data_IF_653116046580
#
_entry.id   IF_653116046580
#
_cell.length_a   1.000
_cell.length_b   1.000
_cell.length_c   1.000
_cell.angle_alpha   90.00
_cell.angle_beta   90.00
_cell.angle_gamma   90.00
#
_symmetry.space_group_name_H-M   'P 1'
#
loop_
_entity.id
_entity.type
_entity.pdbx_description
1 polymer ?
#
# COMPACT_ATOMS: atom_id res chain seq x y z
N UNK A 1 27.89 -9.68 19.41
CA UNK A 1 27.39 -9.32 18.17
C UNK A 1 27.09 -7.86 18.26
N UNK A 2 27.31 -7.00 17.56
CA UNK A 2 26.84 -5.59 17.95
C UNK A 2 24.83 -5.95 17.46
N UNK A 3 24.49 -4.92 18.26
CA UNK A 3 22.81 -4.52 18.23
C UNK A 3 22.63 -4.19 16.52
N UNK A 4 21.58 -5.03 15.97
CA UNK A 4 20.70 -4.45 14.94
C UNK A 4 20.44 -2.70 14.65
N UNK A 5 21.47 -1.92 13.60
CA UNK A 5 20.88 -0.69 13.63
C UNK A 5 19.02 0.06 13.44
N UNK A 6 18.51 -0.99 12.66
CA UNK A 6 17.23 -1.04 12.73
C UNK A 6 16.28 -2.31 12.81
N UNK A 7 14.96 -2.20 13.41
CA UNK A 7 14.30 -2.96 13.73
C UNK A 7 13.01 -2.89 12.81
N UNK A 8 12.55 -3.87 11.84
CA UNK A 8 11.65 -3.74 10.72
C UNK A 8 10.40 -4.80 11.26
N UNK A 9 9.24 -3.85 12.02
CA UNK A 9 8.72 -4.43 12.42
C UNK A 9 7.50 -4.81 11.45
N UNK A 10 7.10 -6.23 11.31
CA UNK A 10 6.12 -6.36 10.38
C UNK A 10 5.02 -7.51 10.97
N UNK A 11 3.65 -7.32 10.17
CA UNK A 11 2.36 -7.98 11.18
C UNK A 11 1.58 -8.49 9.81
N UNK A 12 0.10 -8.08 10.27
CA UNK A 12 -0.59 -9.33 9.79
C UNK A 12 -0.97 -8.47 7.96
N UNK A 13 -0.59 -7.68 7.80
CA UNK A 13 -0.52 -7.18 6.49
C UNK A 13 0.49 -7.54 5.46
N UNK A 14 0.81 -8.29 4.44
CA UNK A 14 1.59 -8.69 3.48
C UNK A 14 1.85 -7.33 2.69
N UNK A 15 1.02 -6.44 2.66
CA UNK A 15 1.46 -4.93 1.60
C UNK A 15 2.03 -4.05 2.47
N UNK A 16 1.82 -3.87 3.77
CA UNK A 16 2.73 -3.22 4.76
C UNK A 16 3.86 -3.94 4.85
N UNK A 17 3.88 -4.98 5.64
CA UNK A 17 5.29 -5.24 5.50
C UNK A 17 6.34 -5.55 4.57
N UNK A 18 5.83 -5.43 3.29
CA UNK A 18 6.26 -5.18 1.81
C UNK A 18 7.25 -3.57 1.83
N UNK A 19 6.24 -2.95 2.46
CA UNK A 19 7.13 -1.28 2.27
C UNK A 19 7.65 -1.10 3.59
N UNK A 20 7.58 -1.78 4.65
CA UNK A 20 8.86 -2.22 5.69
C UNK A 20 10.18 -2.57 5.30
N UNK A 21 9.62 -3.79 5.10
CA UNK A 21 11.14 -3.99 4.06
C UNK A 21 12.03 -3.21 2.95
N UNK A 22 11.29 -3.20 1.95
CA UNK A 22 11.73 -2.24 0.78
C UNK A 22 12.31 -0.78 1.61
N UNK A 23 11.80 -0.16 2.67
CA UNK A 23 12.10 0.96 3.56
C UNK A 23 13.90 0.14 4.22
N UNK A 24 13.86 -0.39 5.16
CA UNK A 24 14.80 -1.26 5.77
C UNK A 24 15.87 -1.66 4.96
N UNK A 25 16.02 -2.54 3.99
CA UNK A 25 16.79 -3.01 2.94
C UNK A 25 17.89 -1.51 2.05
N UNK A 26 16.67 -0.59 1.71
CA UNK A 26 17.02 0.63 0.87
C UNK A 26 17.93 1.60 2.33
N UNK A 27 17.82 1.33 3.28
CA UNK A 27 18.82 2.43 4.22
C UNK A 27 19.81 1.46 3.90
N UNK A 28 20.49 0.59 3.65
CA UNK A 28 21.66 -0.37 4.20
C UNK A 28 22.24 -0.15 5.09
N UNK A 29 21.76 -0.13 6.40
CA UNK A 29 21.70 -0.21 7.65
C UNK A 29 21.42 -2.07 8.00
N UNK A 30 22.20 -2.65 8.94
CA UNK A 30 21.92 -3.78 9.22
C UNK A 30 20.72 -3.80 10.24
N UNK A 31 19.87 -4.94 9.98
CA UNK A 31 18.30 -5.10 9.76
C UNK A 31 18.12 -5.98 10.56
N UNK A 32 17.33 -6.48 11.54
CA UNK A 32 16.40 -7.38 11.94
C UNK A 32 14.87 -7.51 11.81
N UNK A 33 14.32 -8.48 11.85
CA UNK A 33 12.77 -7.83 10.84
C UNK A 33 12.19 -8.55 12.31
N UNK A 34 11.31 -8.03 12.88
CA UNK A 34 10.40 -8.71 14.22
C UNK A 34 9.13 -9.26 13.68
N UNK A 35 8.72 -9.96 13.30
CA UNK A 35 7.78 -10.61 12.81
C UNK A 35 6.20 -9.85 14.88
N UNK A 36 5.22 -9.48 14.61
CA UNK A 36 4.16 -9.30 15.26
C UNK A 36 2.79 -9.64 15.13
N UNK A 37 2.52 -10.89 16.14
CA UNK A 37 1.27 -11.30 16.27
C UNK A 37 0.53 -10.98 17.25
N UNK A 38 -0.86 -9.97 16.82
CA UNK A 38 -1.13 -9.82 17.75
C UNK A 38 -2.92 -10.28 17.77
N UNK A 39 -3.11 -11.09 19.69
CA UNK A 39 -3.66 -12.16 20.00
C UNK A 39 -5.25 -11.21 20.61
N UNK A 40 -4.91 -9.87 20.66
CA UNK A 40 -6.22 -9.40 21.69
C UNK A 40 -6.10 -7.66 20.84
N UNK A 41 -6.84 -7.39 20.01
CA UNK A 41 -6.97 -6.12 19.03
C UNK A 41 -8.15 -4.99 20.50
N UNK A 42 -8.55 -5.68 21.45
CA UNK A 42 -9.21 -5.04 22.48
C UNK A 42 -8.36 -4.38 23.29
N UNK A 43 -7.34 -4.69 23.33
CA UNK A 43 -6.28 -4.40 24.51
C UNK A 43 -5.30 -2.93 24.14
N UNK A 44 -6.06 -1.97 23.39
CA UNK A 44 -5.78 -0.82 23.02
C UNK A 44 -5.96 -0.05 24.19
N UNK A 45 -4.12 1.03 24.09
CA UNK A 45 -3.51 2.53 24.84
C UNK A 45 -3.38 3.10 23.91
N UNK A 46 -3.91 4.09 23.12
CA UNK A 46 -3.28 5.47 22.70
C UNK A 46 -2.54 6.26 23.18
N UNK A 47 -1.10 5.87 23.78
CA UNK A 47 -0.62 6.36 25.02
C UNK A 47 0.29 6.83 24.59
N UNK A 48 0.91 8.16 24.61
CA UNK A 48 2.08 8.31 23.96
C UNK A 48 3.83 7.48 24.24
N UNK A 49 3.38 6.62 25.63
CA UNK A 49 4.08 5.52 25.73
C UNK A 49 4.39 4.40 25.11
N UNK A 50 2.90 3.97 23.88
CA UNK A 50 2.92 2.93 22.96
C UNK A 50 2.50 1.62 24.40
N UNK A 51 2.35 0.74 23.11
CA UNK A 51 1.85 -0.24 23.99
C UNK A 51 2.07 -2.07 23.46
N UNK A 52 2.62 -3.11 24.21
CA UNK A 52 2.59 -4.38 23.35
C UNK A 52 1.46 -5.27 24.32
N UNK A 53 0.68 -4.82 24.60
CA UNK A 53 -0.55 -5.54 25.18
C UNK A 53 -1.19 -6.45 24.59
N UNK A 54 -1.35 -5.95 23.20
CA UNK A 54 -2.16 -6.98 22.14
C UNK A 54 -1.45 -7.85 22.02
N UNK A 55 0.21 -8.03 21.68
CA UNK A 55 0.60 -8.65 21.17
C UNK A 55 1.09 -9.91 21.64
N UNK A 56 1.21 -11.40 20.88
CA UNK A 56 0.88 -12.99 22.24
C UNK A 56 2.36 -12.55 22.29
N UNK A 57 2.63 -14.11 23.47
CA UNK A 57 4.02 -14.11 24.46
C UNK A 57 5.13 -14.09 23.39
N UNK A 58 5.28 -14.47 22.35
CA UNK A 58 6.27 -14.87 21.48
C UNK A 58 6.65 -13.26 20.70
N UNK A 59 6.14 -12.71 20.96
CA UNK A 59 6.00 -11.34 19.84
C UNK A 59 7.06 -10.55 21.42
N UNK A 60 6.23 -10.52 22.20
CA UNK A 60 6.92 -9.71 23.34
C UNK A 60 8.21 -10.25 23.79
N UNK A 61 8.46 -11.16 23.85
CA UNK A 61 9.28 -11.83 24.27
C UNK A 61 10.68 -11.66 23.33
N UNK A 62 10.51 -11.23 21.73
CA UNK A 62 11.14 -11.08 20.78
C UNK A 62 11.74 -9.36 21.15
N UNK A 63 10.68 -8.97 21.58
CA UNK A 63 10.99 -7.16 21.73
C UNK A 63 12.04 -7.23 23.10
N UNK A 64 13.00 -7.37 23.09
CA UNK A 64 14.09 -7.14 23.66
C UNK A 64 15.48 -6.69 24.07
N UNK A 65 16.29 -6.00 24.70
CA UNK A 65 17.43 -5.45 23.98
C UNK A 65 18.71 -6.49 24.00
N UNK A 66 19.22 -5.95 22.87
CA UNK A 66 20.05 -4.63 22.99
C UNK A 66 18.57 -4.15 21.73
N UNK A 67 18.33 -2.46 22.27
CA UNK A 67 17.78 -1.88 21.52
C UNK A 67 17.81 -1.01 20.56
N UNK A 68 17.02 -0.68 19.20
CA UNK A 68 18.00 -0.37 17.87
C UNK A 68 17.78 0.72 17.79
N UNK A 69 18.34 1.62 17.00
CA UNK A 69 18.45 2.89 16.88
C UNK A 69 17.41 3.37 16.23
N UNK A 70 17.20 2.86 15.45
CA UNK A 70 15.81 2.82 14.30
C UNK A 70 14.59 1.80 14.49
N UNK A 71 13.18 2.38 13.87
CA UNK A 71 12.23 1.42 14.20
C UNK A 71 11.61 1.85 12.85
N UNK A 72 10.98 1.18 12.07
CA UNK A 72 10.59 1.30 10.76
C UNK A 72 9.06 0.15 11.13
N UNK A 73 7.92 0.57 11.19
CA UNK A 73 6.20 0.44 11.04
C UNK A 73 5.94 0.86 10.13
N UNK A 74 4.76 -0.19 10.06
CA UNK A 74 3.75 0.49 8.94
C UNK A 74 2.26 -0.21 10.14
N UNK A 75 1.18 0.14 9.65
CA UNK A 75 -0.53 0.25 10.07
C UNK A 75 -0.29 0.78 11.53
N UNK A 76 -1.75 0.71 11.98
CA UNK A 76 -2.67 0.81 13.51
C UNK A 76 -1.60 0.47 14.42
N UNK A 77 -1.59 -0.90 14.58
CA UNK A 77 -0.99 -1.67 15.89
C UNK A 77 0.63 -1.69 16.13
N UNK A 78 1.11 -2.12 14.51
CA UNK A 78 2.73 -1.03 15.12
C UNK A 78 3.27 -0.40 15.17
N UNK A 79 2.28 0.77 15.41
CA UNK A 79 2.45 2.02 15.76
C UNK A 79 2.69 2.37 17.13
N UNK A 80 2.03 1.32 17.93
CA UNK A 80 1.48 1.11 19.43
C UNK A 80 2.84 0.35 19.70
N UNK A 81 3.44 -0.90 18.85
CA UNK A 81 4.60 -0.92 19.39
C UNK A 81 6.38 -0.65 19.12
N UNK A 82 6.36 0.36 17.89
CA UNK A 82 7.12 1.23 17.96
C UNK A 82 7.15 2.15 18.61
N UNK A 83 6.18 3.25 19.51
CA UNK A 83 6.05 3.37 20.49
C UNK A 83 6.75 3.30 22.18
N UNK A 84 6.51 1.64 22.25
CA UNK A 84 6.79 1.07 22.93
C UNK A 84 8.12 1.16 23.10
N UNK A 85 8.74 0.82 22.18
CA UNK A 85 10.18 0.42 21.88
C UNK A 85 10.67 1.58 22.09
N UNK A 86 10.09 2.82 21.74
CA UNK A 86 11.20 3.99 21.91
C UNK A 86 10.95 4.24 23.48
N UNK A 87 10.12 4.49 24.34
CA UNK A 87 10.03 4.20 25.09
C UNK A 87 11.42 3.36 26.10
N UNK A 88 10.85 1.83 26.27
CA UNK A 88 12.33 1.03 26.38
C UNK A 88 13.48 1.43 26.49
N UNK A 89 13.72 2.12 25.02
CA UNK A 89 15.06 2.40 24.85
C UNK A 89 15.67 4.04 25.79
N UNK A 90 14.44 4.15 26.57
CA UNK A 90 15.34 5.59 27.04
C UNK A 90 14.78 6.66 26.13
N UNK A 91 13.78 6.54 24.89
CA UNK A 91 13.87 7.48 23.96
C UNK A 91 14.63 7.73 22.93
N UNK A 92 15.57 6.75 22.66
CA UNK A 92 17.02 6.65 21.77
C UNK A 92 16.39 6.23 20.35
N UNK A 93 15.45 5.09 20.33
CA UNK A 93 14.96 4.85 18.86
C UNK A 93 14.35 5.61 18.38
N UNK A 94 14.42 5.81 17.53
CA UNK A 94 13.95 6.80 16.20
C UNK A 94 12.67 6.20 15.49
N UNK A 95 11.92 6.72 15.29
CA UNK A 95 10.70 5.64 14.60
C UNK A 95 10.19 6.38 13.06
N UNK A 96 10.20 5.58 12.34
CA UNK A 96 9.40 5.76 10.97
C UNK A 96 8.35 5.14 10.92
N UNK A 97 7.32 6.03 10.14
CA UNK A 97 5.95 4.95 9.86
C UNK A 97 5.55 5.38 8.81
N UNK A 98 5.17 4.23 8.12
CA UNK A 98 5.03 4.14 6.93
C UNK A 98 3.19 3.97 6.51
N UNK A 99 2.53 5.00 6.31
CA UNK A 99 1.41 4.90 5.56
C UNK A 99 0.58 6.16 6.64
N UNK A 100 -0.44 6.41 7.51
CA UNK A 100 -1.17 6.71 8.25
C UNK A 100 -1.00 6.19 9.74
N UNK A 101 0.18 7.00 10.73
CA UNK A 101 -0.28 6.35 12.22
C UNK A 101 -1.42 6.75 12.47
N UNK A 102 -1.51 5.73 13.41
CA UNK A 102 -3.32 6.07 14.12
C UNK A 102 -2.59 7.07 15.27
N UNK A 103 -2.23 7.88 15.43
CA UNK A 103 -1.55 8.62 16.69
C UNK A 103 -1.17 10.26 15.98
N UNK A 104 -0.61 11.25 17.02
CA UNK A 104 -0.47 12.13 16.23
C UNK A 104 1.13 12.39 15.86
N UNK A 105 0.87 13.22 14.51
CA UNK A 105 2.30 12.70 14.16
C UNK A 105 3.27 13.64 14.54
N UNK A 106 3.56 14.34 15.73
CA UNK A 106 4.85 14.73 16.43
C UNK A 106 5.11 13.31 16.93
N UNK A 107 4.86 12.41 17.28
CA UNK A 107 5.38 11.20 17.68
C UNK A 107 6.23 10.46 17.00
N UNK A 108 6.32 10.43 16.34
CA UNK A 108 7.17 10.10 14.81
C UNK A 108 8.06 10.66 14.30
N UNK A 109 9.44 10.65 14.49
CA UNK A 109 10.60 11.14 13.74
C UNK A 109 10.92 11.43 11.80
N UNK A 110 10.24 10.49 11.52
CA UNK A 110 9.26 10.57 10.04
C UNK A 110 8.09 9.42 9.95
N UNK A 111 7.22 10.30 8.98
CA UNK A 111 6.33 9.48 8.39
C UNK A 111 6.07 9.79 6.65
N UNK A 112 6.15 8.59 6.45
CA UNK A 112 6.01 8.44 4.57
C UNK A 112 4.79 7.85 4.47
N UNK A 113 4.13 8.72 3.65
CA UNK A 113 3.04 8.15 3.64
C UNK A 113 2.78 8.82 1.68
N UNK A 114 1.28 8.07 1.56
CA UNK A 114 0.66 8.60 -0.09
C UNK A 114 -0.42 9.92 0.27
N UNK A 115 -1.10 10.33 -0.79
CA UNK A 115 -1.83 10.88 -1.04
C UNK A 115 -3.50 10.83 -0.73
N UNK A 116 -3.27 8.98 -0.47
CA UNK A 116 -4.55 8.76 -0.14
C UNK A 116 -5.30 8.36 1.14
N UNK A 117 -3.94 9.03 2.49
CA UNK A 117 -3.95 9.08 3.58
C UNK A 117 -4.42 10.34 3.87
N UNK A 118 -4.42 11.56 3.37
CA UNK A 118 -4.72 13.01 3.35
C UNK A 118 -3.94 13.48 4.71
N UNK A 119 -2.84 13.29 4.71
CA UNK A 119 -2.29 13.87 5.78
C UNK A 119 -1.92 15.05 5.37
N UNK A 120 -1.72 15.71 6.62
CA UNK A 120 -1.19 17.22 6.22
C UNK A 120 0.24 17.75 5.97
N UNK A 121 0.77 18.72 5.44
CA UNK A 121 2.11 18.58 5.29
C UNK A 121 2.88 19.24 6.71
N UNK A 122 3.87 18.28 6.57
CA UNK A 122 4.65 18.60 8.03
C UNK A 122 5.99 18.68 7.57
N UNK A 123 7.14 18.79 8.66
CA UNK A 123 8.64 18.92 8.13
C UNK A 123 8.63 17.04 8.71
N UNK A 124 8.34 16.85 9.50
CA UNK A 124 8.24 15.06 9.46
C UNK A 124 7.51 14.34 8.60
N UNK A 125 6.51 14.93 7.58
CA UNK A 125 6.08 14.39 6.64
C UNK A 125 6.24 14.29 5.34
N UNK A 126 6.82 12.88 4.84
CA UNK A 126 7.35 12.73 3.18
C UNK A 126 5.86 12.30 2.62
N UNK A 127 5.33 12.81 1.99
CA UNK A 127 4.16 12.13 0.76
C UNK A 127 4.85 12.46 -0.55
N UNK A 128 4.92 10.72 -0.69
CA UNK A 128 4.94 10.02 -1.81
C UNK A 128 4.38 10.10 -2.42
N UNK A 129 4.34 9.94 -4.25
CA UNK A 129 3.10 9.74 -5.16
C UNK A 129 2.94 7.70 -5.00
N UNK A 130 3.94 7.39 -4.89
CA UNK A 130 3.82 5.76 -4.85
C UNK A 130 3.97 5.23 -3.38
N UNK A 131 2.81 3.86 -2.92
CA UNK A 131 3.16 3.16 -1.57
C UNK A 131 4.98 2.58 -1.93
N UNK A 132 5.57 2.98 -0.93
CA UNK A 132 7.10 2.17 -0.53
C UNK A 132 7.45 0.99 -1.34
N UNK A 133 7.34 0.42 -2.45
CA UNK A 133 7.91 -0.39 -3.30
C UNK A 133 9.60 -0.65 -3.60
N UNK A 134 10.33 -2.11 -3.45
CA UNK A 134 11.60 -2.18 -3.92
C UNK A 134 10.75 -2.85 -4.82
N UNK A 135 10.24 -2.42 -6.33
CA UNK A 135 9.92 -2.87 -7.66
C UNK A 135 11.38 -3.06 -8.29
N UNK A 136 11.44 -4.90 -8.41
CA UNK A 136 13.05 -5.18 -9.27
C UNK A 136 12.21 -5.39 -10.21
N UNK A 137 13.44 -4.94 -11.30
CA UNK A 137 12.66 -5.55 -12.64
C UNK A 137 13.25 -7.06 -13.07
N UNK A 138 13.30 -7.67 -12.13
CA UNK A 138 13.56 -9.48 -12.45
C UNK A 138 12.23 -10.06 -13.39
N UNK A 139 12.56 -9.75 -14.78
CA UNK A 139 11.98 -10.38 -15.56
C UNK A 139 11.30 -11.62 -15.14
N UNK A 140 10.09 -11.40 -15.18
CA UNK A 140 8.89 -12.88 -14.57
C UNK A 140 8.91 -13.60 -15.99
N UNK A 141 9.37 -14.72 -15.87
CA UNK A 141 9.52 -15.77 -16.95
C UNK A 141 7.76 -15.57 -17.17
N UNK A 142 7.48 -15.03 -19.05
CA UNK A 142 6.44 -15.24 -19.37
C UNK A 142 6.25 -16.65 -20.17
N UNK A 143 5.06 -17.58 -19.48
CA UNK A 143 4.77 -18.79 -19.75
C UNK A 143 4.41 -18.53 -21.21
N UNK A 144 4.98 -19.92 -22.00
CA UNK A 144 4.83 -20.03 -23.52
C UNK A 144 3.11 -20.17 -23.53
N UNK A 145 2.17 -20.36 -22.92
CA UNK A 145 0.78 -20.44 -23.37
C UNK A 145 0.37 -18.77 -23.51
N UNK A 146 0.72 -18.16 -22.52
CA UNK A 146 0.59 -16.27 -22.48
C UNK A 146 1.35 -15.94 -23.15
N UNK A 147 2.75 -16.33 -23.60
CA UNK A 147 3.62 -15.79 -24.98
C UNK A 147 3.07 -15.88 -26.55
N UNK A 148 1.98 -16.67 -26.41
CA UNK A 148 1.26 -17.23 -27.57
C UNK A 148 0.28 -16.27 -28.06
N UNK A 149 -0.41 -15.98 -27.00
CA UNK A 149 -1.58 -15.10 -26.49
C UNK A 149 -1.41 -13.90 -27.72
N UNK A 150 -2.69 -13.50 -29.03
CA UNK A 150 -2.37 -12.15 -29.77
C UNK A 150 -1.93 -11.07 -29.01
N UNK A 151 -1.11 -10.34 -29.45
CA UNK A 151 -0.92 -8.51 -28.95
C UNK A 151 -2.41 -7.53 -29.72
N UNK A 152 -3.04 -6.62 -29.14
CA UNK A 152 -2.17 -6.27 -27.80
C UNK A 152 -3.04 -7.44 -26.36
N UNK A 153 -1.87 -7.38 -25.32
CA UNK A 153 -2.46 -8.22 -24.17
C UNK A 153 -2.68 -7.29 -23.13
N UNK A 154 -3.89 -7.21 -22.89
CA UNK A 154 -4.74 -6.45 -22.33
C UNK A 154 -4.59 -7.28 -20.46
N UNK A 155 -4.21 -6.62 -19.79
CA UNK A 155 -4.38 -7.29 -18.20
C UNK A 155 -5.39 -6.47 -17.39
N UNK A 156 -6.40 -7.37 -16.78
CA UNK A 156 -7.30 -6.72 -16.29
C UNK A 156 -6.51 -7.49 -14.55
N UNK A 157 -6.53 -6.63 -13.60
CA UNK A 157 -5.89 -6.59 -12.52
C UNK A 157 -6.98 -6.54 -11.17
N UNK A 158 -7.84 -7.38 -10.73
CA UNK A 158 -8.81 -7.55 -10.07
C UNK A 158 -8.42 -7.26 -8.15
N UNK A 159 -8.85 -6.17 -8.13
CA UNK A 159 -8.65 -6.50 -6.13
C UNK A 159 -9.68 -7.12 -5.79
N UNK A 160 -10.47 -6.24 -4.56
CA UNK A 160 -11.64 -6.68 -3.62
C UNK A 160 -12.07 -5.95 -3.04
N UNK A 161 -12.96 -5.98 -2.07
CA UNK A 161 -13.66 -5.34 -1.02
C UNK A 161 -12.76 -4.56 -0.45
N UNK A 162 -12.93 -2.97 -0.37
CA UNK A 162 -11.74 -2.28 0.59
C UNK A 162 -13.06 -0.88 0.76
N UNK A 163 -13.81 -1.01 2.23
CA UNK A 163 -14.82 -0.04 2.34
C UNK A 163 -14.31 1.58 1.94
N UNK A 164 -15.30 2.31 1.64
CA UNK A 164 -16.12 2.40 0.67
C UNK A 164 -16.21 1.12 -0.64
N UNK A 165 -15.48 0.94 -1.44
CA UNK A 165 -15.27 0.18 -2.21
C UNK A 165 -15.88 -0.95 -2.25
N UNK A 166 -16.62 -1.80 -3.48
CA UNK A 166 -17.34 -2.86 -3.46
C UNK A 166 -17.04 -3.92 -4.33
N UNK A 167 -16.01 -5.02 -4.42
CA UNK A 167 -16.41 -6.06 -5.47
C UNK A 167 -17.27 -6.82 -5.27
N UNK A 168 -18.52 -6.95 -5.57
CA UNK A 168 -19.53 -7.34 -6.12
C UNK A 168 -19.70 -8.32 -7.22
N UNK A 169 -20.60 -9.08 -7.29
CA UNK A 169 -20.86 -10.26 -8.12
C UNK A 169 -21.18 -8.93 -10.09
N UNK A 170 -21.92 -8.16 -9.40
CA UNK A 170 -21.96 -7.25 -10.70
C UNK A 170 -21.18 -6.16 -11.28
N UNK A 171 -20.15 -6.31 -9.83
CA UNK A 171 -18.99 -5.40 -9.95
C UNK A 171 -17.86 -5.60 -11.20
N UNK A 172 -17.96 -7.23 -10.55
CA UNK A 172 -16.75 -8.52 -11.17
C UNK A 172 -17.32 -8.53 -12.73
N UNK A 173 -18.45 -8.88 -13.07
CA UNK A 173 -19.17 -8.79 -14.32
C UNK A 173 -19.09 -7.33 -14.80
N UNK A 174 -19.08 -6.62 -14.97
CA UNK A 174 -19.27 -5.53 -15.38
C UNK A 174 -17.51 -5.20 -15.93
N UNK A 175 -16.59 -5.41 -14.69
CA UNK A 175 -15.37 -4.86 -15.14
C UNK A 175 -14.93 -6.26 -16.35
N UNK A 176 -15.07 -7.69 -16.34
CA UNK A 176 -14.79 -8.16 -16.95
C UNK A 176 -15.39 -7.99 -18.50
N UNK A 177 -17.06 -8.06 -18.28
CA UNK A 177 -17.73 -7.23 -19.89
C UNK A 177 -16.72 -6.14 -20.29
N UNK A 178 -16.21 -5.37 -19.68
CA UNK A 178 -16.08 -3.88 -20.28
C UNK A 178 -14.38 -4.13 -20.66
N UNK A 179 -13.46 -5.11 -20.10
CA UNK A 179 -12.49 -5.54 -20.52
C UNK A 179 -12.65 -6.20 -21.57
N UNK A 180 -13.06 -7.45 -21.82
CA UNK A 180 -13.32 -8.21 -22.99
C UNK A 180 -14.20 -7.37 -24.53
N UNK A 181 -15.05 -6.09 -23.73
CA UNK A 181 -15.41 -5.30 -25.11
C UNK A 181 -13.96 -4.52 -26.01
N UNK A 182 -13.32 -3.93 -24.44
CA UNK A 182 -12.02 -3.22 -24.94
C UNK A 182 -11.35 -4.27 -25.66
N UNK A 183 -11.29 -5.41 -25.86
CA UNK A 183 -10.37 -6.41 -26.13
C UNK A 183 -10.92 -6.91 -27.70
N UNK A 184 -12.07 -6.33 -27.79
CA UNK A 184 -12.83 -6.79 -28.90
C UNK A 184 -12.72 -5.03 -29.92
N UNK A 185 -12.85 -4.55 -29.32
CA UNK A 185 -12.40 -3.24 -29.80
C UNK A 185 -10.62 -2.87 -30.39
N UNK A 186 -10.17 -3.27 -29.82
CA UNK A 186 -8.72 -3.20 -29.95
C UNK A 186 -7.83 -4.30 -31.02
N UNK A 187 -8.73 -5.63 -30.88
CA UNK A 187 -7.78 -7.09 -30.79
C UNK A 187 -7.11 -7.62 -29.90
N UNK A 188 -6.71 -8.55 -30.07
CA UNK A 188 -5.63 -9.21 -29.04
C UNK A 188 -6.08 -9.78 -28.20
N UNK A 189 -5.92 -9.58 -27.29
CA UNK A 189 -6.41 -10.95 -25.68
C UNK A 189 -6.36 -10.12 -24.33
N UNK A 190 -7.10 -10.82 -24.23
CA UNK A 190 -7.49 -10.26 -21.82
C UNK A 190 -6.53 -11.82 -20.84
N UNK A 191 -6.01 -10.76 -20.72
CA UNK A 191 -4.97 -11.56 -19.33
C UNK A 191 -5.56 -10.42 -18.03
N UNK A 192 -6.60 -12.15 -16.58
CA UNK A 192 -6.82 -11.52 -15.81
C UNK A 192 -6.22 -12.14 -14.90
N UNK A 193 -5.65 -11.17 -13.68
CA UNK A 193 -5.54 -11.95 -12.52
C UNK A 193 -6.41 -11.01 -11.33
N UNK A 194 -6.37 -12.20 -10.88
CA UNK A 194 -7.66 -11.73 -9.07
C UNK A 194 -6.25 -11.37 -7.86
N UNK A 195 -7.28 -10.61 -6.65
CA UNK A 195 -5.88 -11.30 -5.55
C UNK A 195 -6.51 -11.59 -4.59
N UNK A 196 -5.68 -11.50 -3.46
CA UNK A 196 -6.27 -12.14 -2.05
C UNK A 196 -7.58 -11.85 -1.65
N UNK A 197 -7.96 -10.73 -1.75
CA UNK A 197 -9.75 -9.54 -1.73
C UNK A 197 -10.21 -9.83 -2.68
N UNK A 198 -10.30 -10.67 -3.76
CA UNK A 198 -11.34 -11.03 -4.71
C UNK A 198 -11.89 -12.96 -4.13
N UNK A 199 -13.24 -12.08 -3.81
CA UNK A 199 -14.26 -13.64 -3.22
C UNK A 199 -14.70 -14.55 -4.32
N UNK A 200 -15.08 -15.71 -3.74
CA UNK A 200 -15.19 -16.56 -4.54
C UNK A 200 -16.57 -16.54 -5.38
N UNK A 201 -17.23 -15.77 -4.98
CA UNK A 201 -18.72 -15.53 -5.96
C UNK A 201 -18.33 -14.77 -7.36
N UNK A 202 -17.21 -13.15 -6.78
CA UNK A 202 -16.83 -12.49 -7.58
C UNK A 202 -15.73 -13.44 -9.12
N UNK A 203 -15.42 -14.37 -8.49
CA UNK A 203 -14.45 -15.05 -9.15
C UNK A 203 -15.45 -16.03 -10.13
N UNK A 204 -16.58 -16.69 -9.44
CA UNK A 204 -17.28 -17.74 -9.86
C UNK A 204 -17.82 -16.66 -11.54
N UNK A 205 -18.81 -15.39 -11.22
CA UNK A 205 -19.00 -14.48 -12.00
C UNK A 205 -17.69 -13.69 -13.51
N UNK A 206 -16.79 -13.70 -12.79
CA UNK A 206 -15.86 -13.50 -13.86
C UNK A 206 -15.67 -14.80 -14.81
N UNK A 207 -15.34 -15.97 -14.38
CA UNK A 207 -15.18 -17.29 -14.99
C UNK A 207 -16.29 -17.62 -16.37
N UNK A 208 -17.52 -17.18 -15.91
CA UNK A 208 -18.99 -17.00 -16.35
C UNK A 208 -18.78 -16.53 -17.73
N UNK A 209 -18.15 -15.03 -16.92
CA UNK A 209 -18.33 -14.24 -18.53
C UNK A 209 -17.20 -14.30 -19.34
N UNK A 210 -16.11 -14.72 -19.07
CA UNK A 210 -14.78 -15.85 -19.73
C UNK A 210 -15.11 -16.59 -20.85
N UNK A 211 -15.56 -17.54 -19.79
CA UNK A 211 -16.72 -18.96 -20.52
C UNK A 211 -16.93 -18.58 -21.88
N UNK A 212 -18.21 -17.64 -21.91
CA UNK A 212 -18.26 -16.94 -23.00
C UNK A 212 -18.09 -15.88 -24.00
N UNK A 213 -16.53 -15.87 -23.85
CA UNK A 213 -15.67 -14.95 -24.03
C UNK A 213 -15.32 -15.37 -25.76
N UNK A 214 -15.10 -14.95 -27.08
CA UNK A 214 -14.90 -15.21 -28.71
C UNK A 214 -13.49 -14.43 -28.25
N UNK A 215 -12.63 -13.64 -27.77
CA UNK A 215 -11.16 -13.24 -27.87
C UNK A 215 -10.41 -14.12 -26.89
N UNK A 216 -9.49 -14.30 -27.01
CA UNK A 216 -8.24 -15.28 -26.31
C UNK A 216 -7.78 -14.90 -25.04
N UNK A 217 -8.05 -15.44 -23.76
CA UNK A 217 -8.08 -15.54 -22.52
C UNK A 217 -7.72 -16.14 -21.54
N UNK A 218 -6.84 -15.26 -20.54
CA UNK A 218 -5.91 -15.87 -19.70
C UNK A 218 -6.20 -15.49 -18.17
N UNK A 219 -7.15 -16.83 -17.47
CA UNK A 219 -7.40 -15.99 -15.97
C UNK A 219 -6.49 -16.79 -15.18
N UNK A 220 -5.70 -16.02 -14.04
CA UNK A 220 -4.88 -16.29 -12.71
C UNK A 220 -5.42 -16.09 -11.29
N UNK A 221 -5.90 -17.26 -10.74
CA UNK A 221 -6.59 -17.06 -9.44
C UNK A 221 -5.82 -16.86 -8.51
N UNK A 222 -5.92 -15.99 -7.50
CA UNK A 222 -4.92 -15.90 -6.73
C UNK A 222 -5.03 -16.93 -5.67
N UNK A 223 -4.33 -17.82 -5.33
CA UNK A 223 -4.44 -19.02 -4.48
C UNK A 223 -4.16 -20.29 -5.19
N UNK A 224 -4.78 -19.92 -6.41
CA UNK A 224 -4.74 -21.39 -6.95
C UNK A 224 -3.33 -21.36 -8.19
N UNK A 225 -2.98 -22.30 -8.33
CA UNK A 225 -1.16 -22.93 -8.96
C UNK A 225 -1.99 -22.95 -10.43
N UNK A 226 -0.54 -22.09 -11.50
CA UNK A 226 0.53 -21.33 -11.20
C UNK A 226 -0.38 -19.99 -10.82
N UNK A 227 0.48 -19.12 -10.01
CA UNK A 227 0.12 -18.06 -9.80
C UNK A 227 0.95 -16.77 -10.69
N UNK A 228 0.31 -16.56 -11.69
CA UNK A 228 0.57 -15.89 -12.73
C UNK A 228 1.20 -14.08 -13.22
N UNK A 229 0.83 -13.61 -11.76
CA UNK A 229 0.24 -12.36 -11.77
C UNK A 229 1.69 -11.42 -12.35
N UNK A 230 2.88 -12.33 -12.05
CA UNK A 230 4.36 -11.69 -12.17
C UNK A 230 4.82 -11.67 -13.48
N UNK A 231 4.37 -12.65 -14.30
CA UNK A 231 4.27 -12.77 -15.32
C UNK A 231 3.22 -12.35 -16.72
N UNK A 232 2.33 -12.13 -15.85
CA UNK A 232 1.26 -10.93 -16.53
C UNK A 232 1.36 -9.56 -16.68
N UNK A 233 2.00 -9.12 -15.16
CA UNK A 233 2.42 -7.85 -15.27
C UNK A 233 3.60 -7.47 -16.51
N UNK A 234 4.31 -8.46 -16.58
CA UNK A 234 5.86 -8.26 -17.39
C UNK A 234 4.89 -8.76 -19.18
N UNK A 235 4.02 -9.36 -19.03
CA UNK A 235 3.12 -9.30 -20.73
C UNK A 235 2.35 -8.54 -21.18
N UNK A 236 2.35 -7.72 -19.78
CA UNK A 236 1.02 -6.71 -20.64
C UNK A 236 1.44 -5.48 -21.64
N UNK A 237 0.66 -5.48 -22.34
CA UNK A 237 0.49 -4.15 -23.00
C UNK A 237 -0.21 -2.80 -22.82
N UNK A 238 -1.04 -3.19 -22.11
CA UNK A 238 -2.12 -2.45 -21.31
C UNK A 238 -2.49 -2.86 -20.20
N UNK A 239 -2.76 -2.09 -19.04
CA UNK A 239 -3.42 -2.65 -17.98
C UNK A 239 -4.47 -1.64 -17.46
N UNK A 240 -5.68 -2.61 -17.31
CA UNK A 240 -6.61 -2.18 -16.32
C UNK A 240 -6.67 -2.64 -14.89
N UNK A 241 -6.55 -1.70 -13.90
CA UNK A 241 -6.60 -2.26 -12.66
C UNK A 241 -7.81 -1.26 -11.90
N UNK A 242 -8.62 -2.22 -10.87
CA UNK A 242 -9.58 -1.45 -9.92
C UNK A 242 -8.76 -0.53 -9.10
N UNK A 243 -9.69 0.14 -8.64
CA UNK A 243 -9.14 1.95 -8.27
C UNK A 243 -9.57 1.48 -6.55
N UNK A 244 -9.63 0.10 -5.77
CA UNK A 244 -9.31 -0.19 -4.21
C UNK A 244 -7.84 0.04 -3.87
N UNK A 245 -6.67 -0.39 -4.53
CA UNK A 245 -5.65 -0.56 -4.19
C UNK A 245 -4.68 0.67 -4.63
N UNK A 246 -3.90 0.85 -4.19
CA UNK A 246 -3.05 1.82 -4.14
C UNK A 246 -1.51 0.91 -4.50
N UNK A 247 -1.43 -0.02 -3.86
CA UNK A 247 -0.48 -0.60 -4.34
C UNK A 247 -0.56 -1.48 -5.35
N UNK A 248 -1.84 -2.45 -6.08
CA UNK A 248 -2.09 -2.71 -7.52
C UNK A 248 -1.55 -1.39 -8.18
N UNK A 249 -2.30 -0.35 -8.12
CA UNK A 249 -1.84 0.61 -9.19
C UNK A 249 -0.57 1.37 -9.05
N UNK A 250 0.14 1.12 -8.27
CA UNK A 250 1.75 1.09 -7.89
C UNK A 250 2.39 0.47 -9.19
N UNK A 251 2.23 -1.06 -8.76
CA UNK A 251 2.77 -2.11 -9.46
C UNK A 251 2.39 -2.28 -11.04
N UNK A 252 0.80 -1.86 -11.50
CA UNK A 252 0.83 -1.31 -12.42
C UNK A 252 1.79 -0.72 -13.35
N UNK A 253 1.34 0.93 -12.66
CA UNK A 253 2.39 1.78 -13.43
C UNK A 253 3.41 1.36 -13.53
N UNK A 254 4.01 0.63 -12.55
CA UNK A 254 5.88 0.16 -12.49
C UNK A 254 6.18 -0.76 -13.81
N UNK A 255 5.33 -1.39 -14.27
CA UNK A 255 5.43 -2.29 -15.68
C UNK A 255 6.22 -0.96 -16.44
N UNK A 256 5.57 0.09 -16.83
CA UNK A 256 5.80 1.06 -17.87
C UNK A 256 4.77 1.06 -19.05
N UNK A 257 3.74 -0.04 -18.75
CA UNK A 257 2.51 -0.08 -19.46
C UNK A 257 1.47 0.76 -19.22
N UNK A 258 0.64 1.38 -20.46
CA UNK A 258 -0.24 2.60 -20.17
C UNK A 258 -1.27 1.98 -19.00
N UNK A 259 -1.84 2.45 -17.52
CA UNK A 259 -2.19 1.96 -16.82
C UNK A 259 -3.87 3.18 -17.05
N UNK A 260 -5.54 2.27 -17.09
CA UNK A 260 -6.64 2.70 -16.23
C UNK A 260 -6.81 2.26 -15.36
N UNK A 261 -7.62 3.34 -15.07
CA UNK A 261 -8.34 2.65 -13.42
C UNK A 261 -9.90 2.61 -13.65
N UNK A 262 -9.92 1.07 -13.42
CA UNK A 262 -11.77 0.58 -13.44
C UNK A 262 -11.86 1.10 -12.19
N UNK A 263 -13.74 2.09 -11.91
CA UNK A 263 -13.85 2.23 -10.94
C UNK A 263 -14.58 1.44 -10.09
N UNK A 264 -14.61 0.93 -8.88
CA UNK A 264 -15.97 0.04 -8.27
C UNK A 264 -16.57 1.09 -7.76
N UNK A 265 -17.98 0.36 -7.28
CA UNK A 265 -19.27 1.10 -6.72
C UNK A 265 -18.64 1.37 -5.37
N UNK A 266 -18.97 2.59 -4.78
CA UNK A 266 -18.91 2.71 -3.68
C UNK A 266 -19.93 2.59 -2.63
N UNK A 267 -19.99 1.96 -1.68
CA UNK A 267 -21.36 1.94 -0.69
C UNK A 267 -20.48 2.46 0.70
N UNK A 268 -20.05 3.65 0.93
CA UNK A 268 -19.98 4.52 2.60
C UNK A 268 -21.17 4.12 3.27
N UNK A 269 -20.76 3.84 4.53
CA UNK A 269 -20.93 4.34 5.50
C UNK A 269 -21.49 5.28 6.32
N UNK A 270 -22.56 5.83 7.14
CA UNK A 270 -23.06 6.73 7.54
C UNK A 270 -21.82 7.45 8.19
N UNK A 271 -21.04 7.16 9.10
CA UNK A 271 -20.19 7.33 9.91
C UNK A 271 -18.75 7.92 8.10
N UNK A 272 -18.89 7.57 7.91
CA UNK A 272 -17.72 7.73 6.41
C UNK A 272 -18.25 8.67 5.96
N UNK A 273 -19.43 9.27 5.61
CA UNK A 273 -20.13 10.01 5.06
C UNK A 273 -19.83 11.34 5.54
N UNK A 274 -20.21 11.14 6.71
CA UNK A 274 -20.36 12.14 7.66
C UNK A 274 -18.61 12.96 7.87
N UNK A 275 -17.93 11.85 7.66
CA UNK A 275 -15.87 12.34 8.02
C UNK A 275 -16.20 12.98 6.81
N UNK A 276 -16.35 12.41 5.62
CA UNK A 276 -16.14 13.00 4.20
C UNK A 276 -17.06 14.30 3.84
N UNK A 277 -18.07 14.51 4.82
CA UNK A 277 -18.63 15.68 4.43
C UNK A 277 -17.82 16.91 5.62
N UNK A 278 -17.61 16.95 6.37
CA UNK A 278 -16.42 17.39 7.38
C UNK A 278 -15.03 17.75 6.63
N UNK A 279 -14.82 16.91 6.07
CA UNK A 279 -13.22 17.06 5.25
C UNK A 279 -13.72 18.20 4.07
N UNK A 280 -14.86 17.67 3.25
CA UNK A 280 -15.13 18.94 2.49
C UNK A 280 -15.42 20.07 2.61
N UNK A 281 -16.50 20.78 4.05
CA UNK A 281 -16.61 21.82 4.84
C UNK A 281 -15.51 22.24 5.07
N UNK A 282 -13.96 21.69 5.96
CA UNK A 282 -13.21 22.38 6.12
C UNK A 282 -12.34 22.77 5.24
N UNK A 283 -12.43 22.47 4.02
CA UNK A 283 -11.93 22.69 2.79
C UNK A 283 -12.18 24.04 2.06
N UNK A 284 -13.32 24.44 2.74
CA UNK A 284 -13.79 25.67 1.89
C UNK A 284 -12.97 26.70 2.17
N UNK A 285 -12.51 26.78 3.23
CA UNK A 285 -11.37 28.28 3.61
C UNK A 285 -10.46 27.39 4.27
N UNK A 286 -8.68 28.75 4.06
CA UNK A 286 -7.65 28.34 4.37
C UNK A 286 -7.88 28.21 5.91
N UNK A 287 -8.29 28.85 6.81
CA UNK A 287 -8.43 28.72 8.09
C UNK A 287 -9.49 27.53 8.73
N UNK A 288 -10.20 27.06 8.23
CA UNK A 288 -10.86 26.05 8.71
C UNK A 288 -9.97 24.84 7.91
N UNK A 289 -9.19 24.64 7.12
CA UNK A 289 -8.54 23.44 6.47
C UNK A 289 -6.97 23.64 7.80
N UNK A 290 -6.43 24.79 8.02
CA UNK A 290 -5.55 24.51 9.08
C UNK A 290 -5.84 23.90 10.39
N UNK A 291 -7.19 24.41 10.58
CA UNK A 291 -8.29 23.73 12.06
C UNK A 291 -8.18 22.23 12.30
N UNK A 292 -8.64 21.28 10.45
CA UNK A 292 -9.18 20.56 10.61
C UNK A 292 -7.45 19.81 10.02
N UNK A 293 -6.53 20.34 9.92
CA UNK A 293 -5.08 19.55 9.75
C UNK A 293 -4.83 19.80 10.81
N UNK A 294 -4.74 20.65 11.94
CA UNK A 294 -4.36 20.70 13.34
C UNK A 294 -4.90 19.59 14.13
N UNK A 295 -6.00 19.49 14.20
CA UNK A 295 -7.02 17.91 14.55
C UNK A 295 -6.51 16.64 14.24
N UNK A 296 -5.95 16.71 12.37
CA UNK A 296 -5.47 15.57 12.01
C UNK A 296 -4.24 14.74 12.40
N UNK A 297 -3.55 16.01 12.71
CA UNK A 297 -1.79 16.25 13.22
C UNK A 297 -1.84 15.59 14.58
N UNK A 298 -2.97 16.17 15.33
CA UNK A 298 -2.88 15.84 16.67
C UNK A 298 -3.32 14.25 16.94
N UNK A 299 -3.77 14.00 15.90
CA UNK A 299 -4.50 12.56 15.80
C UNK A 299 -5.76 12.75 16.48
N UNK A 300 -6.74 13.64 16.53
CA UNK A 300 -8.02 13.49 16.92
C UNK A 300 -9.08 13.17 16.09
N UNK A 301 -8.86 13.77 14.95
CA UNK A 301 -9.34 13.36 13.80
C UNK A 301 -8.69 11.96 13.14
N UNK A 302 -9.48 10.94 12.60
CA UNK A 302 -8.93 10.17 11.32
C UNK A 302 -9.16 10.27 9.89
N UNK A 303 -7.92 10.91 9.03
CA UNK A 303 -8.39 11.09 7.84
C UNK A 303 -8.84 9.66 7.37
N UNK A 304 -10.15 10.14 6.51
CA UNK A 304 -10.27 8.43 5.76
C UNK A 304 -9.50 7.96 4.64
N UNK A 305 -9.24 6.85 4.46
CA UNK A 305 -8.54 6.56 3.03
C UNK A 305 -9.06 7.00 1.67
N UNK A 306 -8.48 7.91 0.89
CA UNK A 306 -9.21 8.51 0.10
C UNK A 306 -8.51 8.31 -1.53
N UNK A 307 -8.55 7.05 -2.19
CA UNK A 307 -8.15 6.71 -3.26
C UNK A 307 -8.39 7.80 -4.45
N UNK A 308 -9.46 8.68 -4.58
CA UNK A 308 -9.63 8.83 -5.69
C UNK A 308 -8.51 10.35 -5.46
N UNK A 309 -8.51 10.85 -4.30
CA UNK A 309 -7.07 11.88 -4.36
C UNK A 309 -5.80 11.01 -4.55
N UNK A 310 -5.82 9.94 -4.43
CA UNK A 310 -4.25 9.07 -4.90
C UNK A 310 -4.79 8.76 -6.67
N UNK A 311 -5.56 8.50 -6.81
CA UNK A 311 -5.76 8.20 -8.33
C UNK A 311 -5.91 9.81 -9.03
N UNK A 312 -6.39 10.86 -8.74
CA UNK A 312 -6.52 12.72 -9.53
C UNK A 312 -4.46 12.54 -9.59
N UNK A 313 -4.14 12.37 -8.11
CA UNK A 313 -2.23 12.91 -8.33
C UNK A 313 -1.88 11.92 -9.27
N UNK A 314 -1.83 10.58 -9.37
CA UNK A 314 -1.08 9.86 -10.51
C UNK A 314 -1.01 10.91 -11.94
N UNK A 315 -2.72 10.81 -12.09
CA UNK A 315 -3.32 10.85 -13.43
C UNK A 315 -2.48 12.79 -13.56
N UNK A 316 -2.70 13.39 -12.62
CA UNK A 316 -2.25 15.02 -12.93
C UNK A 316 -0.99 14.78 -13.22
N UNK A 317 0.25 13.90 -12.70
CA UNK A 317 1.65 14.05 -12.62
C UNK A 317 2.11 12.77 -14.50
N UNK A 318 0.79 12.72 -14.88
CA UNK A 318 1.28 11.57 -15.87
C UNK A 318 2.19 9.91 -15.66
N UNK A 319 1.67 9.95 -14.34
CA UNK A 319 2.29 8.43 -13.34
C UNK A 319 1.63 7.58 -13.83
N UNK A 320 0.42 7.26 -14.86
CA UNK A 320 0.15 6.64 -15.59
C UNK A 320 -0.52 6.21 -16.99
N UNK A 321 0.52 7.10 -17.25
CA UNK A 321 0.48 7.10 -19.23
C UNK A 321 0.92 5.93 -19.98
N UNK A 322 2.26 5.59 -19.02
CA UNK A 322 3.25 4.43 -19.49
C UNK A 322 4.67 4.97 -19.81
N UNK A 323 6.07 3.99 -19.93
CA UNK A 323 7.13 4.64 -20.00
C UNK A 323 7.73 4.52 -18.49
N UNK A 324 9.05 5.12 -18.45
CA UNK A 324 9.74 4.84 -17.20
C UNK A 324 9.49 5.79 -15.61
N UNK A 325 8.84 6.92 -16.00
CA UNK A 325 7.96 7.97 -15.39
C UNK A 325 7.79 7.68 -13.57
N UNK A 326 6.70 6.33 -13.72
CA UNK A 326 6.77 5.96 -12.56
C UNK A 326 7.65 5.32 -12.04
N UNK A 327 8.19 4.04 -12.37
CA UNK A 327 9.60 3.32 -12.25
C UNK A 327 10.57 4.51 -11.36
N UNK A 328 10.95 5.53 -12.37
CA UNK A 328 12.39 6.66 -12.23
C UNK A 328 11.44 7.31 -10.48
N UNK A 329 10.37 7.84 -10.50
CA UNK A 329 9.39 8.30 -9.40
C UNK A 329 9.85 7.52 -8.46
N UNK A 330 9.06 6.37 -8.25
CA UNK A 330 9.45 5.39 -6.88
C UNK A 330 10.70 5.34 -6.86
N UNK A 331 11.73 4.63 -7.56
CA UNK A 331 13.08 4.90 -6.98
C UNK A 331 13.63 5.90 -6.21
N UNK A 332 13.35 7.39 -6.75
CA UNK A 332 13.53 8.60 -6.20
C UNK A 332 13.03 8.66 -4.80
N UNK A 333 11.92 8.10 -4.46
CA UNK A 333 11.18 8.46 -3.45
C UNK A 333 11.30 7.05 -2.44
N UNK A 334 11.80 5.79 -2.94
CA UNK A 334 12.27 5.18 -2.17
C UNK A 334 13.64 4.94 -1.57
N UNK A 335 14.24 6.19 -2.42
CA UNK A 335 16.07 6.79 -1.82
C UNK A 335 16.12 8.03 -1.18
N UNK A 336 14.79 8.75 -1.02
CA UNK A 336 14.40 10.09 -0.23
C UNK A 336 14.37 9.26 1.19
N UNK A 337 13.01 8.54 1.12
CA UNK A 337 12.60 7.97 2.23
C UNK A 337 13.89 7.54 3.14
N UNK A 338 15.01 6.38 2.43
CA UNK A 338 16.14 5.88 2.91
C UNK A 338 16.98 6.69 3.35
N UNK A 339 17.30 7.83 2.69
CA UNK A 339 18.12 8.63 2.89
C UNK A 339 17.65 9.42 4.36
N UNK A 340 16.69 9.99 4.27
CA UNK A 340 15.72 10.72 5.70
C UNK A 340 15.64 10.04 7.01
N UNK A 341 15.23 8.21 6.52
CA UNK A 341 15.24 7.04 7.65
C UNK A 341 16.87 7.07 8.24
N UNK A 342 18.02 7.16 7.62
CA UNK A 342 19.74 6.94 8.13
C UNK A 342 20.03 8.29 8.42
N UNK A 343 19.27 9.35 8.09
CA UNK A 343 19.67 10.92 8.71
C UNK A 343 19.50 10.81 10.17
N UNK A 344 18.63 9.60 10.66
CA UNK A 344 18.30 9.87 12.17
C UNK A 344 18.64 9.26 12.86
N UNK A 345 19.83 8.30 12.44
CA UNK A 345 20.31 7.34 13.44
C UNK A 345 22.28 7.93 13.69
N UNK A 346 22.47 7.82 15.05
CA UNK A 346 23.46 8.71 15.44
C UNK A 346 24.51 7.87 14.51
N UNK A 347 25.40 8.99 13.97
CA UNK A 347 27.03 8.59 13.44
C UNK A 347 27.80 7.80 14.47
N UNK A 348 27.75 7.59 15.53
CA UNK A 348 28.73 6.74 16.14
C UNK A 348 27.06 6.25 17.39
N UNK A 349 27.46 4.98 18.02
CA UNK A 349 26.95 3.75 19.31
C UNK A 349 28.17 4.33 20.07
N UNK A 350 28.14 5.03 21.15
CA UNK A 350 28.88 4.98 22.42
C UNK A 350 28.77 3.70 22.56
N UNK A 351 30.05 2.74 22.75
CA UNK A 351 30.36 1.48 23.29
C UNK A 351 30.00 1.26 24.50
#
# INVERSE_FOLDING_TARGET
MAAPALWALTGRRAGDNRQVLALAEATGLPFATKPLVFSDLRKRAARPEGSIAALDAASRASLAPPWPDLVVAAGRWSAHAALWIRAQSGGRARLVHIGRPWAPLPWFDLVVTTAQYGLPPRPNVLENAFPLSAWRDEAAAVPPDVAALPRPRLLAIVGGDSPPRVLDVDAATALARAALARVGREGGSLLLATSPRTRPEAIAAIRDVLAAASAPTRLSVFGEEPNLYRAFLAAADAIVVTDDSAAMTAEAAMTGAPVALHPLPQRPSAAQNRVSLLRRLAGLTPPTQAAFDALVARGTITSIRDLDRYAARLRSEGLLDGGPAARERAAAELDEAARRARALVPAQRPA
#
